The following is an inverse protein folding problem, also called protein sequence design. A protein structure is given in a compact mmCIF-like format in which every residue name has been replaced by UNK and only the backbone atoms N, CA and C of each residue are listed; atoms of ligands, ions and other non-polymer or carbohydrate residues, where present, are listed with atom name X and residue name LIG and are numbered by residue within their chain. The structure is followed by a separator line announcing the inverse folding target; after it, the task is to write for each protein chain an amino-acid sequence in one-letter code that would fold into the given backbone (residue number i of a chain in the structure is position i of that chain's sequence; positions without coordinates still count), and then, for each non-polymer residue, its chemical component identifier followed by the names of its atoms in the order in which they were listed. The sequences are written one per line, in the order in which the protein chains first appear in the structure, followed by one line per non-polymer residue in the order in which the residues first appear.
data_IF_133534991713
#
_entry.id   IF_133534991713
#
_cell.length_a   1.000
_cell.length_b   1.000
_cell.length_c   1.000
_cell.angle_alpha   90.00
_cell.angle_beta   90.00
_cell.angle_gamma   90.00
#
_symmetry.space_group_name_H-M   'P 1'
#
loop_
_entity.id
_entity.type
_entity.pdbx_description
1 polymer ?
#
# COMPACT_ATOMS: atom_id res chain seq x y z
N UNK A 1 18.53 3.64 11.52
CA UNK A 1 17.66 3.26 12.80
C UNK A 1 17.52 1.03 12.62
N UNK A 2 18.15 0.83 13.13
CA UNK A 2 17.47 -0.75 13.53
C UNK A 2 16.15 -0.94 12.63
N UNK A 3 15.43 -1.48 11.81
CA UNK A 3 14.11 -1.88 11.73
C UNK A 3 13.41 -2.41 12.57
N UNK A 4 14.30 -3.25 13.92
CA UNK A 4 13.87 -4.16 14.82
C UNK A 4 14.51 -3.08 16.35
N UNK A 5 14.14 -1.76 16.39
CA UNK A 5 14.00 -1.21 17.68
C UNK A 5 13.00 -1.65 18.54
N UNK A 6 12.75 -2.74 19.10
CA UNK A 6 11.67 -3.18 20.05
C UNK A 6 11.23 -2.00 21.44
N UNK A 7 12.38 -1.49 22.18
CA UNK A 7 12.46 -0.69 22.81
C UNK A 7 11.84 0.53 22.12
N UNK A 8 11.97 1.14 21.35
CA UNK A 8 11.60 2.36 20.55
C UNK A 8 10.23 1.99 20.41
N UNK A 9 9.49 1.08 19.57
CA UNK A 9 8.10 0.64 19.55
C UNK A 9 7.39 0.59 20.83
N UNK A 10 7.44 0.03 22.19
CA UNK A 10 7.15 0.28 23.15
C UNK A 10 7.07 1.58 23.55
N UNK A 11 8.00 2.31 23.38
CA UNK A 11 7.82 3.69 23.80
C UNK A 11 7.06 4.17 23.22
N UNK A 12 6.57 4.08 21.55
CA UNK A 12 5.80 5.03 20.48
C UNK A 12 4.22 4.90 21.58
N UNK A 13 4.14 3.45 22.08
CA UNK A 13 2.80 2.65 22.50
C UNK A 13 2.47 3.57 23.39
N UNK A 14 3.49 3.87 24.40
CA UNK A 14 3.52 4.71 25.93
C UNK A 14 3.23 6.04 25.25
N UNK A 15 3.40 6.86 24.62
CA UNK A 15 3.36 7.90 23.88
C UNK A 15 2.18 8.28 23.49
N UNK A 16 1.69 7.30 22.64
CA UNK A 16 0.22 6.87 21.45
C UNK A 16 -1.02 6.84 22.78
N UNK A 17 -0.53 6.23 24.24
CA UNK A 17 -1.41 5.85 24.96
C UNK A 17 -1.75 7.17 25.70
N UNK A 18 -0.53 7.70 26.42
CA UNK A 18 -0.56 9.01 26.80
C UNK A 18 -0.86 9.98 26.05
N UNK A 19 -1.13 9.95 24.48
CA UNK A 19 -2.28 11.04 23.67
C UNK A 19 -3.61 10.84 23.57
N UNK A 20 -3.61 9.40 24.07
CA UNK A 20 -5.27 8.98 24.14
C UNK A 20 -5.85 9.60 25.59
N UNK A 21 -4.93 9.58 26.36
CA UNK A 21 -5.68 10.00 27.84
C UNK A 21 -6.11 11.46 27.39
N UNK A 22 -5.55 12.51 26.52
CA UNK A 22 -5.76 13.73 27.15
C UNK A 22 -7.42 14.25 26.77
N UNK A 23 -7.59 15.19 27.53
CA UNK A 23 -9.57 15.52 27.61
C UNK A 23 -9.77 15.85 26.37
N UNK A 24 -9.16 16.55 25.39
CA UNK A 24 -9.46 16.57 24.27
C UNK A 24 -9.23 15.75 23.05
N UNK A 25 -9.04 14.99 23.17
CA UNK A 25 -8.41 13.79 22.20
C UNK A 25 -9.71 12.86 21.55
N UNK A 26 -10.83 13.18 21.80
CA UNK A 26 -11.96 12.85 21.36
C UNK A 26 -12.55 14.37 20.30
N UNK A 27 -12.45 15.03 20.22
CA UNK A 27 -12.62 16.48 19.60
C UNK A 27 -12.52 16.59 17.99
N UNK A 28 -11.44 15.42 17.49
CA UNK A 28 -11.40 15.13 16.23
C UNK A 28 -11.32 13.87 16.51
N UNK A 29 -12.00 13.64 16.07
CA UNK A 29 -12.26 11.57 15.61
C UNK A 29 -11.78 11.00 14.74
N UNK A 30 -11.59 11.61 13.23
CA UNK A 30 -10.86 10.92 12.60
C UNK A 30 -9.01 11.10 12.91
N UNK A 31 -8.60 11.39 13.68
CA UNK A 31 -7.59 12.12 14.67
C UNK A 31 -7.36 11.05 15.08
N UNK A 32 -8.14 11.12 16.07
CA UNK A 32 -8.19 9.90 17.51
C UNK A 32 -8.21 8.50 16.70
N UNK A 33 -8.96 8.15 15.55
CA UNK A 33 -9.38 6.82 15.06
C UNK A 33 -8.20 6.57 15.06
N UNK A 34 -7.02 7.75 13.63
CA UNK A 34 -6.00 7.57 13.10
C UNK A 34 -4.36 6.85 14.66
N UNK A 35 -4.82 7.61 15.14
CA UNK A 35 -3.69 7.40 16.32
C UNK A 35 -4.39 5.69 17.08
N UNK A 36 -5.11 5.48 17.40
CA UNK A 36 -5.43 4.40 17.76
C UNK A 36 -5.47 2.95 17.47
N UNK A 37 -5.80 3.30 15.82
CA UNK A 37 -5.26 2.55 14.60
C UNK A 37 -3.93 2.17 14.84
N UNK A 38 -2.84 3.33 14.37
CA UNK A 38 -1.96 2.83 14.65
C UNK A 38 -1.31 2.45 16.28
N UNK A 39 -1.37 2.78 16.88
CA UNK A 39 -1.33 2.29 18.52
C UNK A 39 -1.54 0.71 18.28
N UNK A 40 -2.75 0.39 18.31
CA UNK A 40 -3.23 -0.58 17.89
C UNK A 40 -2.31 -1.71 17.04
N UNK A 41 -1.85 -1.70 15.55
CA UNK A 41 -1.05 -1.98 14.78
C UNK A 41 0.50 -2.27 15.24
N UNK A 42 1.08 -0.74 16.15
CA UNK A 42 2.32 -1.11 16.68
C UNK A 42 2.46 -2.57 18.23
N UNK A 43 1.30 -2.41 18.96
CA UNK A 43 1.17 -3.36 19.66
C UNK A 43 1.01 -4.87 19.65
N UNK A 44 0.26 -5.06 17.82
CA UNK A 44 -0.02 -5.92 17.36
C UNK A 44 1.34 -7.19 17.37
N UNK A 45 2.42 -5.93 17.00
CA UNK A 45 4.00 -5.77 16.55
C UNK A 45 4.70 -6.57 17.61
N UNK A 46 5.34 -5.84 18.77
CA UNK A 46 5.19 -6.13 20.00
C UNK A 46 5.09 -7.36 20.27
N UNK A 47 3.46 -7.68 20.62
CA UNK A 47 2.79 -8.96 21.00
C UNK A 47 2.97 -10.49 20.73
N UNK A 48 3.40 -9.98 18.88
CA UNK A 48 3.71 -11.42 18.15
C UNK A 48 5.09 -11.81 18.27
N UNK A 49 6.21 -10.36 18.37
CA UNK A 49 7.32 -10.99 19.15
C UNK A 49 7.03 -11.45 20.18
N UNK A 50 6.90 -11.10 21.19
CA UNK A 50 7.03 -11.34 22.12
C UNK A 50 6.66 -12.63 22.39
N UNK A 51 5.13 -13.51 21.77
CA UNK A 51 4.95 -14.77 21.99
C UNK A 51 6.10 -15.47 21.09
N UNK A 52 6.40 -15.27 19.68
CA UNK A 52 7.09 -15.88 18.88
C UNK A 52 8.66 -15.81 20.49
N UNK A 53 9.57 -15.20 20.53
CA UNK A 53 10.02 -15.23 21.41
C UNK A 53 10.13 -16.30 22.74
N UNK A 54 8.66 -16.16 23.42
CA UNK A 54 8.55 -16.85 24.59
C UNK A 54 8.35 -18.01 24.52
N UNK A 55 8.26 -18.90 22.99
CA UNK A 55 7.73 -19.99 22.70
C UNK A 55 8.97 -20.72 21.72
N UNK A 56 10.00 -19.76 21.19
CA UNK A 56 11.30 -20.10 21.14
C UNK A 56 12.32 -20.24 22.29
N UNK A 57 11.79 -19.79 23.53
CA UNK A 57 12.86 -19.78 24.64
C UNK A 57 12.37 -20.79 25.45
N UNK A 58 11.39 -21.21 25.14
CA UNK A 58 10.53 -22.26 26.22
C UNK A 58 10.88 -23.43 25.41
N UNK A 59 11.39 -23.63 24.37
CA UNK A 59 11.15 -25.24 23.40
C UNK A 59 12.66 -25.89 24.30
N UNK A 60 13.92 -25.58 24.76
CA UNK A 60 15.09 -26.26 25.10
C UNK A 60 14.41 -26.80 26.14
N UNK A 61 13.94 -26.08 27.16
CA UNK A 61 13.12 -26.90 28.29
C UNK A 61 12.65 -27.85 28.37
N UNK A 62 11.50 -27.57 27.50
CA UNK A 62 10.79 -28.88 26.74
C UNK A 62 11.40 -30.10 26.48
N UNK A 63 12.02 -29.48 25.42
CA UNK A 63 13.01 -31.21 24.88
C UNK A 63 13.85 -31.58 25.54
N UNK A 64 14.27 -30.94 26.72
CA UNK A 64 15.06 -31.75 27.99
C UNK A 64 13.92 -32.55 28.87
N UNK A 65 12.70 -32.09 29.49
CA UNK A 65 11.69 -32.50 29.81
C UNK A 65 11.38 -33.74 28.99
N UNK A 66 10.99 -33.72 27.79
CA UNK A 66 10.79 -35.42 27.10
C UNK A 66 12.06 -36.19 26.94
N UNK A 67 13.15 -35.23 26.97
CA UNK A 67 14.24 -36.23 26.52
C UNK A 67 13.92 -37.41 27.90
N UNK A 68 14.18 -36.78 29.03
CA UNK A 68 14.01 -36.80 30.27
C UNK A 68 13.27 -38.34 30.84
N UNK A 69 11.88 -37.90 30.15
CA UNK A 69 10.60 -39.08 30.40
C UNK A 69 10.73 -39.80 29.21
N UNK A 70 11.50 -40.31 28.15
CA UNK A 70 11.66 -40.92 27.25
C UNK A 70 10.19 -40.90 26.31
N UNK A 71 9.65 -39.46 26.33
CA UNK A 71 8.44 -39.49 26.02
C UNK A 71 8.68 -39.09 24.21
N UNK A 72 8.54 -39.86 22.78
CA UNK A 72 8.90 -39.65 21.86
C UNK A 72 8.38 -38.91 21.15
N UNK A 73 6.64 -39.50 21.85
CA UNK A 73 5.45 -38.50 21.17
C UNK A 73 5.32 -36.87 21.10
N UNK A 74 5.81 -36.73 22.65
CA UNK A 74 5.94 -35.18 23.15
C UNK A 74 7.17 -34.41 22.54
N UNK A 75 8.12 -35.33 21.97
CA UNK A 75 9.63 -34.77 21.32
C UNK A 75 8.45 -34.47 20.03
N UNK A 76 8.09 -35.00 18.83
CA UNK A 76 7.67 -35.15 17.89
C UNK A 76 6.66 -34.09 17.88
N UNK A 77 6.23 -33.96 18.48
CA UNK A 77 5.07 -32.31 18.84
C UNK A 77 6.01 -31.34 18.92
N UNK A 78 6.37 -31.19 19.96
CA UNK A 78 7.66 -30.44 20.02
C UNK A 78 8.66 -29.58 18.52
N UNK A 79 8.83 -30.78 17.52
CA UNK A 79 9.49 -30.59 16.62
C UNK A 79 8.82 -30.24 15.37
N UNK A 80 7.34 -30.69 15.66
CA UNK A 80 6.46 -29.99 14.33
C UNK A 80 5.99 -28.41 15.30
N UNK A 81 6.09 -28.20 16.46
CA UNK A 81 6.14 -26.89 16.54
C UNK A 81 6.85 -25.73 16.56
N UNK A 82 8.14 -26.26 16.42
CA UNK A 82 9.03 -25.60 16.32
C UNK A 82 9.44 -25.09 14.78
N UNK A 83 8.81 -26.13 13.92
CA UNK A 83 8.32 -25.89 12.77
C UNK A 83 7.70 -24.82 11.95
N UNK A 84 6.57 -24.36 12.94
CA UNK A 84 5.62 -23.53 13.02
C UNK A 84 5.91 -22.27 13.62
N UNK A 85 6.53 -22.41 14.58
CA UNK A 85 7.57 -20.96 15.03
C UNK A 85 8.15 -20.27 14.37
N UNK A 86 9.13 -21.82 13.64
CA UNK A 86 10.06 -21.21 12.62
C UNK A 86 9.79 -20.16 11.89
N UNK A 87 8.47 -21.06 11.17
CA UNK A 87 7.85 -20.44 9.73
C UNK A 87 6.98 -18.78 10.34
N UNK A 88 6.57 -18.88 11.57
CA UNK A 88 6.32 -17.54 11.95
C UNK A 88 6.92 -16.42 12.28
N UNK A 89 7.96 -16.63 12.58
CA UNK A 89 9.47 -16.01 12.44
C UNK A 89 9.71 -15.31 11.53
N UNK A 90 9.90 -15.82 9.97
CA UNK A 90 10.26 -15.43 8.88
C UNK A 90 8.99 -15.03 8.34
N UNK A 91 7.75 -14.98 8.53
CA UNK A 91 6.68 -14.29 8.60
C UNK A 91 6.97 -12.94 9.03
N UNK A 92 7.45 -13.12 10.50
CA UNK A 92 7.50 -11.62 11.48
C UNK A 92 8.54 -10.76 10.83
N UNK A 93 10.06 -11.71 10.26
CA UNK A 93 10.83 -10.90 9.28
C UNK A 93 10.71 -10.47 8.67
N UNK A 94 9.65 -10.69 7.54
CA UNK A 94 9.38 -10.54 6.30
C UNK A 94 8.55 -9.08 6.17
N UNK A 95 7.72 -9.19 7.38
CA UNK A 95 6.60 -8.08 8.06
C UNK A 95 7.63 -6.93 8.39
N UNK A 96 8.72 -6.75 8.99
CA UNK A 96 9.68 -5.88 9.40
C UNK A 96 10.16 -5.22 7.93
N UNK A 97 10.39 -5.59 6.99
CA UNK A 97 10.41 -5.05 5.72
C UNK A 97 9.58 -4.23 5.10
N UNK A 98 8.33 -4.38 5.74
CA UNK A 98 7.57 -3.29 5.12
C UNK A 98 7.44 -2.04 5.93
N UNK A 99 8.03 -1.03 5.24
CA UNK A 99 8.97 0.20 5.59
C UNK A 99 8.16 0.89 5.25
N UNK A 100 7.60 0.92 3.85
CA UNK A 100 7.30 1.94 2.92
C UNK A 100 6.04 2.83 3.85
N UNK A 101 5.77 4.19 3.49
CA UNK A 101 4.73 5.01 4.17
C UNK A 101 3.52 4.13 3.44
N UNK A 102 3.48 3.46 2.64
CA UNK A 102 1.75 2.98 2.44
C UNK A 102 1.61 1.80 2.54
N UNK A 103 2.60 1.00 3.32
CA UNK A 103 2.80 -0.69 3.26
C UNK A 103 2.33 -1.41 4.06
N UNK A 104 1.52 -0.68 5.40
CA UNK A 104 0.50 -0.93 6.21
C UNK A 104 -1.14 -0.82 5.50
N UNK A 105 -0.88 -0.24 4.26
CA UNK A 105 -2.96 -0.18 3.98
C UNK A 105 -3.17 -0.92 3.23
N UNK A 106 -4.68 -1.06 2.89
CA UNK A 106 -5.00 -2.10 1.99
C UNK A 106 -4.58 -1.73 0.56
N UNK A 107 -4.89 -2.61 -0.24
CA UNK A 107 -4.38 -3.10 -1.98
C UNK A 107 -5.16 -2.60 -2.89
N UNK A 108 -5.10 -1.85 -3.77
CA UNK A 108 -6.15 -1.89 -5.27
C UNK A 108 -5.23 -2.58 -6.30
N UNK A 109 -5.98 -3.81 -6.27
CA UNK A 109 -4.68 -4.82 -7.58
C UNK A 109 -5.99 -4.54 -8.78
N UNK A 110 -5.50 -3.82 -10.00
CA UNK A 110 -5.51 -4.17 -11.41
C UNK A 110 -5.09 -5.04 -12.02
N UNK A 111 -6.05 -5.78 -13.23
CA UNK A 111 -5.17 -6.53 -13.92
C UNK A 111 -5.72 -5.95 -15.45
N UNK A 112 -5.04 -6.03 -16.36
CA UNK A 112 -5.09 -5.71 -17.75
C UNK A 112 -4.81 -6.87 -18.79
N UNK A 113 -5.50 -6.95 -19.11
CA UNK A 113 -4.83 -7.88 -20.65
C UNK A 113 -4.11 -7.15 -21.81
N UNK A 114 -2.76 -7.94 -22.01
CA UNK A 114 -1.61 -7.09 -22.68
C UNK A 114 -2.03 -7.52 -24.36
N UNK A 115 -0.66 -7.67 -25.07
CA UNK A 115 -0.80 -8.39 -26.09
C UNK A 115 -0.52 -10.36 -25.71
N UNK A 116 -1.58 -10.43 -26.83
CA UNK A 116 -2.04 -12.12 -27.14
C UNK A 116 -3.50 -11.96 -27.56
N UNK A 117 -4.16 -11.24 -27.73
CA UNK A 117 -5.55 -11.75 -28.16
C UNK A 117 -6.56 -11.80 -26.93
N UNK A 118 -7.66 -13.10 -27.76
CA UNK A 118 -8.34 -14.05 -26.41
C UNK A 118 -7.41 -14.50 -25.30
N UNK A 119 -6.02 -15.12 -25.64
CA UNK A 119 -5.29 -15.77 -25.39
C UNK A 119 -4.76 -14.75 -23.65
N UNK A 120 -4.60 -13.58 -24.29
CA UNK A 120 -4.29 -12.36 -23.30
C UNK A 120 -5.49 -12.04 -22.33
N UNK A 121 -6.55 -12.22 -22.57
CA UNK A 121 -8.00 -11.91 -21.67
C UNK A 121 -8.22 -13.07 -21.10
N UNK A 122 -7.63 -14.14 -21.48
CA UNK A 122 -7.91 -15.66 -20.19
C UNK A 122 -6.98 -15.51 -19.50
N UNK A 123 -5.52 -14.89 -19.50
CA UNK A 123 -4.72 -14.72 -19.09
C UNK A 123 -4.80 -13.97 -17.87
N UNK A 124 -5.23 -12.87 -18.37
CA UNK A 124 -5.60 -12.05 -17.35
C UNK A 124 -6.92 -11.79 -15.73
N UNK A 125 -7.67 -13.11 -16.72
CA UNK A 125 -8.76 -13.83 -15.38
C UNK A 125 -8.34 -14.72 -14.56
N UNK A 126 -6.61 -15.35 -15.58
CA UNK A 126 -5.98 -16.61 -14.62
C UNK A 126 -5.46 -15.71 -13.70
N UNK A 127 -4.99 -14.46 -13.46
CA UNK A 127 -4.62 -13.88 -12.53
C UNK A 127 -5.49 -13.05 -11.41
N UNK A 128 -5.77 -13.00 -12.33
CA UNK A 128 -7.66 -12.21 -10.95
C UNK A 128 -7.90 -13.13 -10.45
N UNK A 129 -8.21 -14.51 -10.68
CA UNK A 129 -8.38 -15.56 -9.62
C UNK A 129 -7.08 -15.57 -8.87
N UNK A 130 -5.94 -15.69 -9.60
CA UNK A 130 -4.69 -16.40 -8.14
C UNK A 130 -4.80 -15.16 -7.58
N UNK A 131 -5.12 -14.12 -7.40
CA UNK A 131 -4.70 -12.88 -6.60
C UNK A 131 -5.85 -13.17 -5.46
N UNK A 132 -6.99 -13.17 -6.01
CA UNK A 132 -8.38 -13.14 -5.05
C UNK A 132 -7.99 -14.57 -4.27
N UNK A 133 -7.51 -15.62 -4.97
CA UNK A 133 -6.91 -17.25 -3.68
C UNK A 133 -6.15 -16.81 -2.92
N UNK A 134 -4.69 -15.80 -2.96
CA UNK A 134 -4.11 -15.55 -2.45
C UNK A 134 -4.36 -14.74 -1.30
N UNK A 135 -4.73 -13.64 -1.67
CA UNK A 135 -5.79 -12.79 -0.57
C UNK A 135 -6.61 -13.59 0.33
N UNK A 136 -7.45 -14.34 -0.43
CA UNK A 136 -8.16 -15.40 0.72
C UNK A 136 -7.54 -16.26 1.77
N UNK A 137 -6.49 -16.80 1.21
CA UNK A 137 -5.41 -17.99 2.18
C UNK A 137 -4.93 -16.78 3.32
N UNK A 138 -4.57 -15.61 2.58
CA UNK A 138 -4.04 -14.84 3.89
C UNK A 138 -5.17 -14.01 4.73
N UNK A 139 -6.42 -14.73 4.26
CA UNK A 139 -7.40 -13.93 5.68
C UNK A 139 -7.37 -12.67 4.76
N UNK A 140 -7.06 -12.43 4.13
CA UNK A 140 -7.65 -10.63 3.69
C UNK A 140 -9.03 -10.82 2.84
N UNK A 141 -9.80 -9.60 3.43
CA UNK A 141 -11.39 -9.51 2.06
C UNK A 141 -10.73 -8.99 1.20
N UNK A 142 -11.04 -9.71 -0.19
CA UNK A 142 -11.18 -9.69 -1.22
C UNK A 142 -12.36 -9.08 -2.03
N UNK A 143 -12.75 -8.31 -2.82
CA UNK A 143 -13.65 -7.80 -3.43
C UNK A 143 -13.26 -7.29 -5.09
N UNK A 144 -13.76 -7.88 -5.97
CA UNK A 144 -14.04 -7.05 -7.13
C UNK A 144 -14.90 -5.58 -7.37
N UNK A 145 -14.16 -4.84 -7.83
CA UNK A 145 -14.90 -3.53 -8.03
C UNK A 145 -15.10 -3.52 -8.98
N UNK A 146 -14.74 -3.05 -10.15
CA UNK A 146 -14.86 -3.00 -11.35
C UNK A 146 -14.48 -4.60 -12.17
N UNK A 147 -14.88 -4.79 -13.47
CA UNK A 147 -14.45 -6.19 -13.95
C UNK A 147 -14.88 -5.61 -15.72
N UNK A 148 -13.89 -5.98 -16.36
CA UNK A 148 -14.66 -5.01 -18.00
C UNK A 148 -14.21 -6.89 -18.72
N UNK A 149 -15.37 -7.84 -19.10
CA UNK A 149 -15.39 -9.40 -19.76
C UNK A 149 -15.34 -8.92 -21.31
N UNK A 150 -14.70 -9.58 -21.61
CA UNK A 150 -14.16 -9.86 -23.35
C UNK A 150 -15.63 -10.63 -24.01
N UNK A 151 -16.26 -10.58 -25.13
CA UNK A 151 -17.07 -11.34 -26.06
C UNK A 151 -17.07 -13.16 -26.17
N UNK A 152 -15.68 -13.30 -26.17
CA UNK A 152 -14.88 -14.65 -26.80
C UNK A 152 -14.39 -15.51 -25.49
N UNK A 153 -13.39 -14.88 -24.60
CA UNK A 153 -13.48 -15.31 -23.58
C UNK A 153 -12.22 -14.79 -23.02
N UNK A 154 -12.38 -14.64 -21.28
CA UNK A 154 -11.45 -13.63 -20.38
C UNK A 154 -11.82 -12.33 -19.83
N UNK A 155 -11.15 -11.46 -19.09
CA UNK A 155 -11.06 -10.24 -19.35
C UNK A 155 -10.55 -9.37 -19.40
N UNK A 156 -10.70 -8.06 -20.22
CA UNK A 156 -9.70 -7.03 -20.89
C UNK A 156 -9.22 -6.32 -19.44
N UNK A 157 -10.14 -6.63 -18.62
CA UNK A 157 -9.25 -5.61 -17.22
C UNK A 157 -10.34 -6.11 -15.86
N UNK A 158 -9.65 -6.39 -14.77
CA UNK A 158 -10.31 -6.60 -13.69
C UNK A 158 -9.32 -5.27 -12.39
N UNK A 159 -10.30 -4.87 -11.70
CA UNK A 159 -9.94 -4.06 -10.68
C UNK A 159 -10.37 -4.82 -9.10
N UNK A 160 -9.81 -5.33 -8.10
CA UNK A 160 -9.98 -5.77 -6.93
C UNK A 160 -9.36 -4.93 -6.04
N UNK A 161 -10.14 -5.08 -4.85
CA UNK A 161 -10.13 -4.43 -3.37
C UNK A 161 -9.10 -5.70 -2.86
N UNK A 162 -8.24 -5.24 -2.30
CA UNK A 162 -8.29 -6.38 -1.16
C UNK A 162 -7.57 -5.70 0.36
N UNK A 163 -8.65 -5.86 0.96
CA UNK A 163 -8.65 -5.20 2.30
C UNK A 163 -7.86 -5.96 3.69
N UNK A 164 -7.45 -5.30 4.44
CA UNK A 164 -6.32 -6.10 4.98
C UNK A 164 -4.86 -5.58 5.46
N UNK A 165 -4.34 -5.83 7.02
CA UNK A 165 -3.48 -4.63 7.13
C UNK A 165 -2.06 -5.56 6.32
N UNK A 166 -1.13 -4.76 5.90
CA UNK A 166 -0.02 -4.83 5.13
C UNK A 166 -0.12 -5.11 3.10
N UNK A 167 -1.50 -5.27 2.88
CA UNK A 167 -1.44 -5.88 1.56
C UNK A 167 -1.15 -5.28 0.80
N UNK A 168 -1.03 -4.19 0.89
CA UNK A 168 0.12 -3.17 -0.14
C UNK A 168 1.46 -3.48 -0.27
N UNK A 169 1.98 -3.84 0.88
CA UNK A 169 3.36 -3.89 1.40
C UNK A 169 3.73 -5.35 0.56
N UNK A 170 3.01 -6.59 0.53
CA UNK A 170 3.35 -7.56 0.16
C UNK A 170 3.07 -7.37 -1.46
N UNK A 171 1.83 -6.72 -1.79
CA UNK A 171 1.73 -6.42 -3.46
C UNK A 171 2.44 -5.67 -4.02
N UNK A 172 2.91 -4.53 -3.68
CA UNK A 172 3.40 -3.45 -4.50
C UNK A 172 4.51 -3.96 -5.73
N UNK A 173 5.31 -5.42 -5.32
CA UNK A 173 5.96 -5.89 -5.85
C UNK A 173 5.41 -7.07 -6.55
N UNK A 174 4.15 -7.09 -6.62
CA UNK A 174 3.87 -7.69 -8.34
C UNK A 174 3.04 -6.85 -9.37
N UNK A 175 3.65 -5.49 -9.51
CA UNK A 175 3.35 -4.17 -10.26
C UNK A 175 4.47 -4.72 -11.62
N UNK A 176 3.88 -5.28 -12.42
CA UNK A 176 4.74 -5.49 -14.32
C UNK A 176 3.79 -6.30 -14.96
N UNK A 177 4.96 -6.75 -15.34
CA UNK A 177 4.40 -7.72 -16.47
C UNK A 177 4.55 -8.85 -16.18
N UNK A 178 3.46 -10.01 -16.47
CA UNK A 178 3.72 -11.08 -16.46
C UNK A 178 3.24 -12.11 -17.54
N UNK A 179 3.87 -12.67 -18.10
CA UNK A 179 3.91 -13.70 -19.43
C UNK A 179 3.68 -15.18 -19.47
N UNK A 180 2.56 -15.31 -19.90
CA UNK A 180 2.16 -16.34 -20.06
C UNK A 180 2.69 -17.15 -21.30
N UNK A 181 2.92 -18.72 -20.65
CA UNK A 181 3.79 -19.48 -22.21
C UNK A 181 3.06 -21.22 -21.99
N UNK A 182 1.93 -21.26 -22.79
CA UNK A 182 0.87 -22.41 -22.94
C UNK A 182 0.53 -22.73 -24.38
N UNK A 183 0.10 -23.99 -24.38
CA UNK A 183 -0.75 -24.37 -25.48
C UNK A 183 -2.34 -23.74 -25.21
N UNK A 184 -2.51 -23.10 -26.63
CA UNK A 184 -3.53 -22.47 -26.03
C UNK A 184 -4.70 -23.28 -26.65
N UNK A 185 -6.09 -22.82 -25.78
CA UNK A 185 -7.30 -23.84 -25.79
C UNK A 185 -7.74 -23.18 -26.79
N UNK A 186 -7.58 -22.11 -27.27
CA UNK A 186 -7.86 -21.20 -28.62
C UNK A 186 -7.83 -21.32 -29.97
N UNK A 187 -6.53 -22.47 -30.10
CA UNK A 187 -6.22 -22.59 -30.98
C UNK A 187 -6.22 -23.73 -31.61
N UNK A 188 -7.14 -24.39 -32.49
CA UNK A 188 -7.66 -25.67 -32.87
C UNK A 188 -6.25 -26.42 -33.55
N UNK A 189 -4.83 -25.74 -33.71
CA UNK A 189 -3.73 -26.23 -34.19
C UNK A 189 -3.13 -26.95 -33.22
N UNK A 190 -3.69 -26.46 -31.69
CA UNK A 190 -2.41 -27.13 -30.49
C UNK A 190 -1.21 -26.42 -30.36
N UNK A 191 -0.77 -25.22 -30.91
CA UNK A 191 0.34 -24.20 -31.02
C UNK A 191 0.54 -23.60 -29.85
N UNK A 192 1.60 -23.96 -29.41
CA UNK A 192 2.46 -23.03 -28.06
C UNK A 192 1.94 -21.42 -28.70
N UNK A 193 1.44 -20.83 -27.49
CA UNK A 193 1.56 -19.33 -27.42
C UNK A 193 2.22 -18.65 -26.53
N UNK A 194 2.75 -17.33 -26.78
CA UNK A 194 2.84 -16.40 -25.71
C UNK A 194 2.28 -15.06 -25.25
N UNK A 195 1.46 -15.12 -24.44
CA UNK A 195 0.30 -13.81 -23.91
C UNK A 195 1.34 -13.02 -22.75
N UNK A 196 0.70 -11.84 -22.81
CA UNK A 196 0.85 -10.65 -21.70
C UNK A 196 -0.03 -10.23 -20.82
N UNK A 197 -0.62 -10.16 -19.73
CA UNK A 197 -0.91 -9.27 -18.72
C UNK A 197 -0.13 -8.67 -18.26
N UNK A 198 -0.57 -6.85 -17.54
CA UNK A 198 -0.31 -6.56 -16.74
C UNK A 198 -0.72 -6.36 -15.33
N UNK A 199 -0.07 -6.19 -14.56
CA UNK A 199 -0.58 -6.01 -12.88
C UNK A 199 -0.08 -4.70 -12.44
N UNK A 200 -1.11 -3.91 -11.99
CA UNK A 200 -0.73 -2.62 -11.49
C UNK A 200 -1.52 -2.65 -9.77
N UNK A 201 -0.75 -2.28 -8.98
CA UNK A 201 -0.56 -2.16 -7.61
C UNK A 201 -0.76 -0.65 -6.72
N UNK A 202 -2.01 -0.59 -5.95
CA UNK A 202 -1.78 1.24 -5.80
C UNK A 202 -2.51 0.75 -3.92
N UNK A 203 -1.89 1.38 -3.60
CA UNK A 203 -2.29 1.48 -2.01
C UNK A 203 -3.66 2.25 -1.89
N UNK A 204 -4.66 1.75 -0.76
CA UNK A 204 -5.98 2.60 -0.73
C UNK A 204 -4.89 3.29 0.13
N UNK A 205 -5.94 4.67 -0.21
CA UNK A 205 -5.59 6.29 0.50
C UNK A 205 -6.48 6.75 0.59
N UNK A 206 -7.03 7.32 2.09
CA UNK A 206 -8.13 8.07 2.48
C UNK A 206 -7.83 9.13 2.18
N UNK A 207 -8.86 9.77 0.98
CA UNK A 207 -8.93 11.18 0.67
C UNK A 207 -9.25 12.24 0.99
N UNK A 208 -9.36 12.27 2.35
CA UNK A 208 -9.76 13.12 3.14
C UNK A 208 -8.58 14.17 3.03
N UNK A 209 -8.68 14.77 2.11
CA UNK A 209 -7.51 16.66 2.26
C UNK A 209 -8.69 17.39 2.44
N UNK A 210 -8.75 16.87 4.78
CA UNK A 210 -8.78 18.79 4.84
C UNK A 210 -7.72 19.40 5.15
N UNK A 211 -7.26 20.56 4.42
CA UNK A 211 -6.42 21.39 4.78
C UNK A 211 -6.83 22.20 5.96
N UNK A 212 -6.04 21.84 7.02
CA UNK A 212 -6.37 22.69 8.13
C UNK A 212 -5.14 24.06 8.34
N UNK A 213 -5.35 25.12 7.96
CA UNK A 213 -4.82 26.21 7.92
C UNK A 213 -4.43 26.78 9.38
N UNK A 214 -3.25 26.67 9.88
CA UNK A 214 -2.58 27.27 11.02
C UNK A 214 -2.84 28.54 11.12
N UNK A 215 -2.91 29.14 11.36
CA UNK A 215 -2.84 31.29 11.49
C UNK A 215 -1.57 31.51 12.10
N UNK A 216 -0.98 30.55 12.85
CA UNK A 216 0.43 30.60 13.31
C UNK A 216 1.29 30.89 11.57
N UNK A 217 1.43 30.05 10.60
CA UNK A 217 1.82 29.65 9.32
C UNK A 217 1.40 30.75 8.45
N UNK A 218 0.55 31.94 8.85
CA UNK A 218 0.11 32.94 8.49
C UNK A 218 0.69 34.40 8.49
N UNK A 219 1.28 35.00 7.42
CA UNK A 219 1.73 36.22 7.58
C UNK A 219 0.57 37.16 7.01
N UNK A 220 -0.12 37.95 7.53
CA UNK A 220 -1.17 39.01 6.73
C UNK A 220 -0.44 40.62 7.15
N UNK A 221 -0.26 41.16 5.99
CA UNK A 221 -0.04 42.68 5.72
C UNK A 221 -1.30 42.97 5.18
N UNK A 222 -1.30 44.44 5.80
CA UNK A 222 -2.75 45.04 5.05
C UNK A 222 -1.71 46.61 4.55
N UNK A 223 -2.49 46.95 3.18
CA UNK A 223 -1.72 47.86 2.32
C UNK A 223 -3.18 49.03 2.00
N UNK A 224 -2.63 50.03 1.44
CA UNK A 224 -3.67 50.69 0.83
C UNK A 224 -3.82 50.48 -0.95
N UNK A 225 -4.87 49.87 -1.32
CA UNK A 225 -5.99 49.58 -2.72
C UNK A 225 -5.39 51.21 -3.28
N UNK A 226 -4.46 50.31 -4.63
CA UNK A 226 -3.80 51.30 -5.66
C UNK A 226 -5.27 51.18 -7.24
N UNK A 227 -6.08 51.60 -7.14
CA UNK A 227 -6.67 52.10 -8.62
C UNK A 227 -7.36 53.33 -8.69
N UNK A 228 -8.28 53.09 -9.44
CA UNK A 228 -9.14 54.36 -10.46
C UNK A 228 -10.40 54.96 -9.24
N UNK A 229 -10.21 55.33 -7.77
CA UNK A 229 -11.44 55.64 -7.45
C UNK A 229 -11.26 56.51 -6.97
N UNK A 230 -11.94 57.19 -6.30
CA UNK A 230 -12.46 58.42 -5.49
C UNK A 230 -11.61 58.78 -4.01
N UNK A 231 -12.07 60.35 -3.35
CA UNK A 231 -10.77 60.56 -2.29
C UNK A 231 -10.92 59.02 -1.14
N UNK A 232 -12.14 58.12 -1.18
CA UNK A 232 -12.17 57.60 0.04
C UNK A 232 -11.38 56.11 -0.02
N UNK A 233 -11.03 55.75 -1.70
CA UNK A 233 -10.19 54.60 -1.81
C UNK A 233 -8.36 54.61 -1.69
N UNK A 234 -7.88 55.90 -1.48
CA UNK A 234 -6.49 56.50 -0.98
C UNK A 234 -6.30 56.50 0.21
N UNK A 235 -7.44 56.29 1.16
CA UNK A 235 -7.18 57.11 2.41
C UNK A 235 -7.39 55.86 3.66
N UNK A 236 -8.00 54.77 3.47
CA UNK A 236 -8.04 52.93 3.99
C UNK A 236 -7.22 52.27 3.59
N UNK A 237 -6.63 51.76 4.53
CA UNK A 237 -5.54 50.36 4.02
C UNK A 237 -6.45 49.39 4.49
N UNK A 238 -7.46 49.14 3.46
CA UNK A 238 -8.45 47.89 3.13
C UNK A 238 -7.65 46.69 2.58
N UNK A 239 -6.71 47.03 1.62
CA UNK A 239 -6.88 45.64 0.78
C UNK A 239 -5.40 44.95 1.91
N UNK A 240 -5.39 43.54 1.62
CA UNK A 240 -5.20 42.39 2.54
C UNK A 240 -4.10 41.73 1.37
N UNK A 241 -3.07 41.59 2.09
CA UNK A 241 -1.82 40.46 1.87
C UNK A 241 -2.05 39.31 2.81
N UNK A 242 -2.27 37.90 2.27
CA UNK A 242 -1.81 36.66 2.85
C UNK A 242 -0.85 36.17 2.15
N UNK A 243 0.12 35.55 3.18
CA UNK A 243 1.75 35.25 2.93
C UNK A 243 1.24 33.78 3.63
N UNK A 244 1.43 32.10 2.84
CA UNK A 244 1.44 30.98 3.89
C UNK A 244 2.86 30.92 4.01
N UNK A 245 3.22 30.97 5.05
CA UNK A 245 4.68 30.72 5.32
C UNK A 245 5.67 29.75 4.50
N UNK A 246 5.19 28.45 4.87
CA UNK A 246 5.55 27.09 4.39
C UNK A 246 5.09 27.01 3.04
N UNK A 247 4.37 27.24 2.31
CA UNK A 247 4.51 26.53 0.93
C UNK A 247 4.69 28.42 0.48
N UNK A 248 5.08 29.16 0.97
CA UNK A 248 5.48 30.62 0.38
C UNK A 248 4.24 31.35 -1.02
N UNK A 249 2.67 30.86 -0.39
CA UNK A 249 1.88 31.24 -1.77
C UNK A 249 1.16 32.77 -1.28
N UNK A 250 1.38 33.27 -1.76
CA UNK A 250 0.58 34.81 -1.70
C UNK A 250 -0.47 35.21 -1.93
N UNK A 251 -1.38 35.68 -1.37
CA UNK A 251 -3.03 36.28 -1.82
C UNK A 251 -3.02 37.16 -1.68
N UNK A 252 -3.88 38.24 -2.58
CA UNK A 252 -4.44 39.61 -2.19
C UNK A 252 -5.48 39.91 -2.32
N UNK A 253 -5.97 40.54 -1.77
CA UNK A 253 -7.48 40.69 -1.88
C UNK A 253 -8.31 42.18 -1.57
N UNK A 254 -8.58 43.49 -2.75
CA UNK A 254 -8.51 44.59 -2.36
C UNK A 254 -9.93 44.72 -2.94
N UNK A 255 -10.66 43.78 -3.64
CA UNK A 255 -11.98 44.24 -4.06
C UNK A 255 -13.75 44.96 -2.94
N UNK A 256 -13.22 44.74 -1.86
CA UNK A 256 -14.12 44.98 -1.05
C UNK A 256 -13.90 46.15 0.08
N UNK A 257 -15.00 47.04 0.07
CA UNK A 257 -14.93 48.37 1.19
C UNK A 257 -14.27 48.00 2.68
N UNK A 258 -14.64 46.87 3.17
CA UNK A 258 -14.20 46.11 4.42
C UNK A 258 -12.81 45.56 4.36
N UNK A 259 -12.21 45.78 5.21
CA UNK A 259 -10.37 44.81 5.13
C UNK A 259 -11.41 43.49 6.22
N UNK A 260 -11.84 43.28 6.58
CA UNK A 260 -12.62 42.12 7.45
C UNK A 260 -12.68 41.14 6.24
N UNK A 261 -13.77 42.04 5.40
CA UNK A 261 -14.62 41.25 3.93
C UNK A 261 -13.70 40.67 3.23
N UNK A 262 -12.41 41.34 2.82
CA UNK A 262 -11.32 41.40 1.77
C UNK A 262 -10.57 40.23 2.51
N UNK A 263 -10.59 40.19 4.04
CA UNK A 263 -9.81 39.13 4.56
C UNK A 263 -10.38 37.82 4.57
N UNK A 264 -11.33 37.46 4.69
CA UNK A 264 -12.62 36.47 4.40
C UNK A 264 -12.31 35.84 3.16
N UNK A 265 -12.23 36.46 1.85
CA UNK A 265 -12.16 36.53 1.09
C UNK A 265 -10.72 36.16 0.65
N UNK A 266 -10.09 36.83 1.04
CA UNK A 266 -8.35 36.05 0.65
C UNK A 266 -8.24 34.50 1.88
N UNK A 267 -8.88 34.96 2.53
CA UNK A 267 -8.60 33.26 3.42
C UNK A 267 -9.57 32.38 2.41
N UNK A 268 -10.42 32.04 1.95
CA UNK A 268 -11.31 31.02 1.13
C UNK A 268 -10.07 30.88 -0.57
N UNK A 269 -9.40 31.88 -0.90
CA UNK A 269 -8.84 31.71 -1.93
C UNK A 269 -7.37 31.45 -1.63
N UNK A 270 -6.88 31.50 -0.32
CA UNK A 270 -5.74 31.10 -0.41
C UNK A 270 -6.25 29.48 0.10
N UNK A 271 -7.08 29.16 0.98
CA UNK A 271 -7.60 27.99 1.06
C UNK A 271 -7.84 26.71 -0.28
N UNK A 272 -8.63 27.41 -1.37
CA UNK A 272 -8.98 26.85 -2.59
C UNK A 272 -6.86 26.77 -3.76
N UNK A 273 -6.18 27.68 -3.22
CA UNK A 273 -4.89 27.34 -3.57
C UNK A 273 -4.02 26.33 -3.13
N UNK A 274 -4.42 25.90 -1.56
CA UNK A 274 -3.36 25.37 -0.86
C UNK A 274 -4.14 23.72 -1.38
N UNK A 275 -5.63 23.45 -1.27
CA UNK A 275 -6.16 22.45 -1.74
C UNK A 275 -5.75 21.82 -3.08
N UNK A 276 -5.29 22.90 -4.01
CA UNK A 276 -4.96 22.49 -5.34
C UNK A 276 -3.39 22.37 -5.76
N UNK A 277 -2.59 22.97 -4.23
CA UNK A 277 -1.51 21.95 -4.75
C UNK A 277 -1.34 21.15 -4.02
N UNK A 278 -2.09 20.57 -2.70
CA UNK A 278 -2.21 19.23 -2.26
C UNK A 278 -2.26 18.74 -3.36
N UNK A 279 -3.77 18.24 -4.13
CA UNK A 279 -3.81 17.28 -5.01
C UNK A 279 -3.23 17.00 -6.37
N UNK A 280 -2.47 18.64 -6.63
CA UNK A 280 -1.11 18.46 -7.49
C UNK A 280 -0.29 17.31 -6.80
N UNK A 281 0.37 17.57 -5.74
CA UNK A 281 1.26 16.30 -5.02
C UNK A 281 1.14 15.67 -4.98
N UNK A 282 -0.50 14.84 -4.30
CA UNK A 282 -1.18 14.15 -4.60
C UNK A 282 -0.64 13.41 -5.91
N UNK A 283 -1.26 13.70 -6.92
CA UNK A 283 -1.28 13.29 -8.05
C UNK A 283 0.07 13.03 -8.82
N UNK A 284 0.91 13.62 -8.04
CA UNK A 284 2.50 13.51 -8.41
C UNK A 284 2.80 12.35 -7.56
N UNK A 285 2.91 11.96 -6.39
CA UNK A 285 2.63 11.12 -5.48
C UNK A 285 2.43 9.74 -6.10
N UNK A 286 0.71 9.67 -6.39
CA UNK A 286 0.45 8.52 -7.62
C UNK A 286 1.10 8.36 -8.77
N UNK A 287 1.92 9.22 -9.21
CA UNK A 287 2.63 8.84 -10.85
C UNK A 287 3.68 8.20 -10.40
N UNK A 288 4.07 8.37 -9.39
CA UNK A 288 5.56 8.01 -8.90
C UNK A 288 5.39 6.21 -8.52
N UNK A 289 3.88 6.46 -7.40
CA UNK A 289 3.77 4.62 -7.50
C UNK A 289 3.40 3.79 -8.30
N UNK A 290 2.86 4.51 -9.64
CA UNK A 290 2.26 3.72 -10.91
C UNK A 290 3.57 3.16 -11.21
N UNK A 291 4.19 4.06 -11.65
CA UNK A 291 5.77 3.64 -12.09
C UNK A 291 5.32 4.28 -13.73
N UNK A 292 6.20 3.95 -14.57
CA UNK A 292 6.21 4.02 -16.05
C UNK A 292 6.34 3.07 -16.90
N UNK A 293 4.13 2.59 -16.98
CA UNK A 293 3.99 1.57 -17.86
C UNK A 293 4.16 1.63 -19.11
N UNK A 294 5.19 2.61 -19.72
CA UNK A 294 5.08 2.97 -21.30
C UNK A 294 5.26 1.74 -22.50
N UNK A 295 5.39 0.74 -21.78
CA UNK A 295 5.20 -0.55 -22.94
C UNK A 295 5.20 -2.03 -21.88
N UNK A 296 3.49 -2.71 -22.13
CA UNK A 296 3.26 -3.92 -21.98
C UNK A 296 3.73 -4.92 -23.05
N UNK A 297 4.83 -5.03 -23.22
CA UNK A 297 5.75 -5.24 -24.43
C UNK A 297 6.96 -6.13 -24.36
N UNK A 298 7.28 -7.13 -25.40
CA UNK A 298 8.69 -8.00 -24.76
C UNK A 298 9.69 -7.12 -24.71
N UNK A 299 10.39 -8.16 -23.14
CA UNK A 299 11.42 -7.58 -22.48
C UNK A 299 11.50 -6.71 -21.24
N UNK A 300 9.92 -6.28 -20.46
CA UNK A 300 9.51 -5.88 -19.25
C UNK A 300 8.83 -6.39 -18.17
N UNK A 301 8.67 -8.13 -18.50
CA UNK A 301 8.34 -9.57 -17.67
C UNK A 301 9.17 -9.07 -16.50
N UNK A 302 8.29 -9.30 -15.46
CA UNK A 302 8.39 -9.41 -13.99
C UNK A 302 8.18 -11.04 -14.00
N UNK A 303 7.68 -11.76 -13.95
CA UNK A 303 7.84 -12.86 -13.94
C UNK A 303 6.85 -13.78 -15.28
N UNK A 304 7.54 -14.50 -15.46
CA UNK A 304 7.08 -15.98 -16.47
C UNK A 304 6.17 -17.09 -15.65
N UNK A 305 5.25 -17.55 -16.56
CA UNK A 305 4.34 -19.17 -16.36
C UNK A 305 4.60 -19.41 -17.46
N UNK A 306 5.76 -21.09 -17.03
CA UNK A 306 5.34 -21.95 -18.56
C UNK A 306 4.55 -23.22 -18.10
N UNK A 307 4.17 -23.15 -18.83
CA UNK A 307 2.93 -24.39 -18.94
C UNK A 307 3.30 -25.80 -19.70
N UNK A 308 3.90 -25.80 -20.58
CA UNK A 308 4.54 -26.47 -21.32
C UNK A 308 5.70 -26.08 -22.21
N UNK A 309 6.60 -26.91 -22.76
CA UNK A 309 6.91 -28.28 -22.27
C UNK A 309 6.90 -28.73 -20.90
N UNK A 310 7.41 -27.60 -20.33
CA UNK A 310 7.80 -28.28 -18.53
C UNK A 310 6.93 -27.05 -18.07
N UNK A 311 6.91 -27.27 -16.82
CA UNK A 311 6.01 -26.80 -15.73
C UNK A 311 6.90 -25.45 -15.32
N UNK A 312 7.16 -24.45 -14.93
CA UNK A 312 7.69 -23.60 -14.65
C UNK A 312 7.25 -21.78 -14.03
N UNK A 313 7.23 -21.58 -13.20
CA UNK A 313 7.14 -20.21 -12.54
C UNK A 313 8.55 -19.67 -12.67
N UNK A 314 9.01 -18.73 -13.22
CA UNK A 314 9.90 -18.11 -12.70
C UNK A 314 9.91 -16.31 -12.47
N UNK A 315 10.61 -15.72 -11.36
CA UNK A 315 10.77 -14.12 -11.08
C UNK A 315 12.29 -14.00 -11.73
N UNK A 316 11.77 -12.66 -12.99
CA UNK A 316 13.19 -12.33 -13.38
C UNK A 316 14.06 -11.44 -12.69
N UNK A 317 13.74 -11.19 -11.44
CA UNK A 317 14.48 -9.92 -10.66
C UNK A 317 15.04 -10.59 -9.54
N UNK A 318 14.59 -12.22 -9.16
CA UNK A 318 15.23 -12.76 -7.96
C UNK A 318 15.65 -13.82 -8.40
N UNK A 319 15.66 -14.13 -9.64
CA UNK A 319 15.36 -15.69 -10.44
C UNK A 319 15.25 -16.87 -9.30
N UNK A 320 14.02 -16.80 -8.45
CA UNK A 320 13.58 -17.53 -8.22
C UNK A 320 12.50 -18.69 -8.81
N UNK A 321 12.53 -19.71 -8.75
CA UNK A 321 11.89 -20.87 -9.43
C UNK A 321 10.77 -21.33 -8.85
N UNK A 322 9.63 -21.76 -9.04
CA UNK A 322 8.60 -22.65 -8.56
C UNK A 322 8.02 -23.92 -9.72
N UNK A 323 8.42 -25.22 -9.44
CA UNK A 323 8.25 -26.06 -11.07
C UNK A 323 6.54 -26.27 -10.69
N UNK A 324 5.47 -26.05 -9.05
CA UNK A 324 4.55 -26.52 -9.32
C UNK A 324 3.88 -25.58 -9.40
N UNK A 325 3.57 -24.88 -10.99
CA UNK A 325 2.30 -23.59 -11.53
C UNK A 325 1.30 -23.65 -11.03
N UNK A 326 0.83 -25.02 -11.44
CA UNK A 326 -0.64 -24.55 -10.76
C UNK A 326 -0.81 -24.58 -8.72
N UNK A 327 0.11 -24.69 -8.05
CA UNK A 327 0.11 -24.34 -6.61
C UNK A 327 -0.10 -22.53 -6.76
N UNK A 328 0.83 -22.20 -7.43
CA UNK A 328 0.75 -20.78 -7.84
C UNK A 328 -0.25 -19.90 -7.82
N UNK A 329 -0.77 -20.75 -9.24
CA UNK A 329 -2.21 -20.41 -9.76
C UNK A 329 -3.35 -20.57 -8.85
N UNK A 330 -3.35 -21.72 -8.11
CA UNK A 330 -4.24 -21.77 -6.37
C UNK A 330 -3.67 -20.89 -5.91
N UNK A 331 -2.96 -19.78 -5.65
CA UNK A 331 -2.55 -18.28 -4.86
C UNK A 331 -1.45 -18.89 -4.07
N UNK A 332 -0.14 -19.86 -4.15
CA UNK A 332 0.63 -20.41 -3.46
C UNK A 332 1.51 -18.88 -4.05
N UNK A 333 1.47 -18.15 -3.59
CA UNK A 333 2.41 -16.88 -4.02
C UNK A 333 3.68 -16.48 -3.07
N UNK A 334 3.53 -16.94 -1.92
CA UNK A 334 4.28 -16.14 -0.56
C UNK A 334 5.93 -16.16 -0.81
N UNK A 335 6.33 -17.66 -1.48
CA UNK A 335 7.78 -17.58 -1.58
C UNK A 335 8.20 -16.83 -2.41
N UNK A 336 7.43 -16.49 -3.59
CA UNK A 336 8.02 -15.37 -4.99
C UNK A 336 8.18 -14.31 -4.29
N UNK A 337 6.93 -13.74 -3.53
CA UNK A 337 6.80 -12.68 -2.54
C UNK A 337 7.91 -12.19 -2.04
N UNK A 338 8.02 -13.01 -1.25
CA UNK A 338 9.12 -13.40 0.11
C UNK A 338 10.63 -13.07 -0.98
N UNK A 339 10.69 -13.89 -1.37
CA UNK A 339 12.27 -13.39 -2.12
C UNK A 339 12.49 -12.13 -2.92
N UNK A 340 11.40 -11.56 -3.44
CA UNK A 340 11.28 -10.09 -3.99
C UNK A 340 11.30 -8.94 -2.96
N UNK A 341 11.07 -9.39 -1.61
CA UNK A 341 10.92 -8.62 -0.28
C UNK A 341 12.54 -9.11 -0.01
N UNK A 342 13.40 -9.89 0.02
CA UNK A 342 14.71 -10.18 0.90
C UNK A 342 15.57 -9.98 -0.11
N UNK A 343 15.31 -9.39 -1.78
CA UNK A 343 16.51 -9.25 -2.29
C UNK A 343 16.72 -7.68 -2.50
N UNK A 344 15.79 -6.83 -1.64
CA UNK A 344 16.34 -5.53 -1.62
C UNK A 344 17.06 -5.07 -0.07
N UNK A 345 17.47 -6.59 0.76
CA UNK A 345 18.22 -6.06 1.60
C UNK A 345 19.86 -5.79 1.24
#
# INVERSE_FOLDING_TARGET
MSPFDLAGLRKQIEELARASEAPDFWNDQEKAQGVLKKKKSIERTVDEYDRIHRELSDMPDLMDIAEELNDEAEADSILENYAKISNDLENFRLTALLDGKYDHNSAILTVHAGAGGVEAMDWAQMLQRMYIRWGEKKGYKVSVVDQQDDVEAGIKSATMMIEGDNAYGYLRRENGVHRLVRISPFNAAGKRQTSFASVEVMPEIDDDIAIEIDPGDLRIDTYRSSGAGGQHVNTTDSAIRITHIPTNIVVTCQNERSQHQNREVAMKILAAKLTELAEREHMENLKELKGDFSQIAWGSQIRSYVFQPYTMVKDHRTNAEVGNVQAVMDGDLDYLINEELKAKI
#
